data_IF_604309553517
#
_entry.id   IF_604309553517
#
_cell.length_a   1.000
_cell.length_b   1.000
_cell.length_c   1.000
_cell.angle_alpha   90.00
_cell.angle_beta   90.00
_cell.angle_gamma   90.00
#
_symmetry.space_group_name_H-M   'P 1'
#
loop_
_entity.id
_entity.type
_entity.pdbx_description
1 polymer ?
#
# COMPACT_ATOMS: atom_id res chain seq x y z
N UNK A 1 2.61 -5.19 -8.31
CA UNK A 1 3.21 -4.37 -6.97
C UNK A 1 2.95 -5.15 -5.95
N UNK A 2 3.67 -4.91 -4.53
CA UNK A 2 3.11 -5.36 -3.59
C UNK A 2 3.75 -4.92 -2.42
N UNK A 3 2.97 -4.67 -1.38
CA UNK A 3 3.04 -3.98 0.18
C UNK A 3 3.56 -4.85 0.94
N UNK A 4 4.68 -4.67 1.46
CA UNK A 4 4.94 -4.90 2.77
C UNK A 4 5.26 -4.18 4.03
N UNK A 5 4.75 -4.56 5.46
CA UNK A 5 4.61 -4.47 6.56
C UNK A 5 5.19 -4.63 7.78
N UNK A 6 6.37 -4.03 7.95
CA UNK A 6 6.56 -4.52 9.43
C UNK A 6 6.50 -3.65 11.01
N UNK A 7 7.54 -4.41 11.73
CA UNK A 7 7.10 -3.57 13.04
C UNK A 7 6.26 -3.49 13.99
N UNK A 8 5.31 -2.91 13.49
CA UNK A 8 3.55 -2.70 13.65
C UNK A 8 2.73 -3.10 12.65
N UNK A 9 1.42 -3.32 13.15
CA UNK A 9 0.34 -2.97 12.55
C UNK A 9 -0.35 -1.92 11.84
N UNK A 10 -0.88 -2.04 11.07
CA UNK A 10 -1.08 -0.76 10.24
C UNK A 10 -2.67 -1.01 9.49
N UNK A 11 -3.56 -0.75 9.91
CA UNK A 11 -4.93 -1.15 9.05
C UNK A 11 -5.46 0.27 7.96
N UNK A 12 -5.30 -0.45 6.99
CA UNK A 12 -5.08 0.22 5.50
C UNK A 12 -6.35 0.29 4.61
N UNK A 13 -7.45 2.35 5.29
CA UNK A 13 -8.81 1.87 4.10
C UNK A 13 -8.35 2.14 3.22
N UNK A 14 -7.90 2.83 2.41
CA UNK A 14 -7.44 3.11 0.93
C UNK A 14 -6.15 3.12 -0.04
N UNK A 15 -6.18 2.42 -0.60
CA UNK A 15 -4.41 2.98 -1.91
C UNK A 15 -4.80 3.47 -2.91
N UNK A 16 -4.31 4.75 -3.17
CA UNK A 16 -4.99 5.04 -4.44
C UNK A 16 -3.11 5.17 -5.30
N UNK A 17 -3.22 4.61 -5.99
CA UNK A 17 -1.84 4.53 -7.18
C UNK A 17 -2.28 5.50 -8.52
N UNK A 18 -1.29 6.80 -8.32
CA UNK A 18 -1.80 7.68 -9.23
C UNK A 18 -0.39 7.43 -10.58
N UNK A 19 -0.89 7.22 -11.59
CA UNK A 19 -0.17 6.67 -12.90
C UNK A 19 0.72 8.41 -13.86
N UNK A 20 1.60 8.11 -14.21
CA UNK A 20 2.21 9.50 -15.09
C UNK A 20 1.80 10.08 -16.23
N UNK A 21 0.23 9.48 -16.40
CA UNK A 21 -0.85 10.18 -17.12
C UNK A 21 -1.58 10.65 -16.43
N UNK A 22 -2.00 11.03 -15.13
CA UNK A 22 -2.67 11.06 -13.97
C UNK A 22 -4.23 10.49 -13.91
N UNK A 23 -4.24 8.99 -14.77
CA UNK A 23 -5.28 8.04 -14.15
C UNK A 23 -5.06 7.27 -12.52
N UNK A 24 -5.90 6.85 -11.93
CA UNK A 24 -5.84 6.68 -11.39
C UNK A 24 -6.26 5.08 -10.85
N UNK A 25 -5.63 4.07 -9.96
CA UNK A 25 -6.16 2.76 -9.96
C UNK A 25 -6.55 2.75 -8.07
N UNK A 26 -7.43 1.97 -7.97
CA UNK A 26 -7.69 1.88 -6.61
C UNK A 26 -8.39 0.15 -6.52
N UNK A 27 -6.99 -0.54 -5.54
CA UNK A 27 -7.50 -2.15 -5.62
C UNK A 27 -8.75 -2.34 -4.39
N UNK A 28 -9.73 -2.47 -4.53
CA UNK A 28 -10.90 -2.33 -3.69
C UNK A 28 -10.43 -3.53 -2.55
N UNK A 29 -9.33 -3.12 -1.45
CA UNK A 29 -9.05 -3.94 -0.46
C UNK A 29 -9.30 -2.85 0.73
N UNK A 30 -9.84 -3.12 1.69
CA UNK A 30 -9.93 -2.94 2.98
C UNK A 30 -8.47 -4.10 3.84
N UNK A 31 -7.19 -3.49 4.35
CA UNK A 31 -6.51 -4.34 4.07
C UNK A 31 -5.86 -4.51 5.65
N UNK A 32 -6.18 -5.28 6.49
CA UNK A 32 -5.27 -5.45 7.72
C UNK A 32 -4.09 -6.12 7.71
N UNK A 33 -2.99 -5.11 7.87
CA UNK A 33 -1.74 -5.66 7.97
C UNK A 33 -1.41 -6.03 9.71
N UNK A 34 -1.41 -6.89 9.89
CA UNK A 34 -0.30 -7.77 10.79
C UNK A 34 1.25 -7.18 11.02
N UNK A 35 1.67 -7.25 11.88
CA UNK A 35 3.48 -7.16 11.79
C UNK A 35 4.20 -8.21 10.98
N UNK A 36 4.88 -7.65 10.28
CA UNK A 36 5.44 -8.52 9.35
C UNK A 36 4.77 -9.16 8.01
N UNK A 37 3.78 -8.93 7.81
CA UNK A 37 2.89 -9.44 6.74
C UNK A 37 2.79 -8.66 5.32
N UNK A 38 2.70 -8.95 4.60
CA UNK A 38 2.44 -8.85 3.19
C UNK A 38 1.21 -9.32 2.45
N UNK A 39 1.53 -8.36 1.60
CA UNK A 39 -0.09 -8.70 0.57
C UNK A 39 0.51 -9.52 -0.80
N UNK A 40 -0.67 -10.15 -1.61
CA UNK A 40 -0.12 -10.74 -2.49
C UNK A 40 0.04 -9.69 -3.40
N UNK A 41 0.52 -10.37 -4.91
CA UNK A 41 0.94 -9.32 -5.88
C UNK A 41 -0.04 -8.70 -6.63
N UNK A 42 -0.28 -7.63 -6.64
CA UNK A 42 -1.30 -5.94 -6.94
C UNK A 42 -1.09 -6.14 -8.38
N UNK A 43 -2.15 -6.42 -9.43
CA UNK A 43 -1.76 -6.18 -11.15
C UNK A 43 -2.46 -4.86 -11.26
N UNK A 44 -1.30 -4.15 -11.47
CA UNK A 44 -1.32 -2.79 -12.13
C UNK A 44 -2.07 -2.65 -13.65
N UNK A 45 -3.32 -1.90 -13.15
CA UNK A 45 -4.00 -1.61 -15.20
C UNK A 45 -3.24 -0.93 -15.51
N UNK A 46 -3.02 -1.54 -16.94
CA UNK A 46 -2.16 -0.25 -18.26
C UNK A 46 -1.03 -0.22 -18.19
N UNK A 47 -0.25 -1.40 -18.57
CA UNK A 47 0.85 -1.72 -18.87
C UNK A 47 2.31 -0.86 -18.52
N UNK A 48 2.78 -0.61 -19.67
CA UNK A 48 3.52 0.58 -19.41
C UNK A 48 3.74 2.10 -18.88
N UNK A 49 2.91 2.09 -17.89
CA UNK A 49 2.88 3.21 -17.19
C UNK A 49 3.40 2.85 -15.91
N UNK A 50 4.15 4.41 -15.78
CA UNK A 50 5.52 4.08 -14.42
C UNK A 50 4.13 5.39 -13.66
N UNK A 51 4.60 4.63 -12.20
CA UNK A 51 4.08 5.14 -10.99
C UNK A 51 4.53 6.47 -10.46
N UNK A 52 3.93 7.73 -10.52
CA UNK A 52 3.97 8.80 -10.08
C UNK A 52 3.90 8.99 -8.60
N UNK A 53 2.57 8.53 -8.02
CA UNK A 53 2.54 8.45 -6.26
C UNK A 53 1.81 7.16 -6.14
N UNK A 54 1.81 7.23 -4.69
CA UNK A 54 0.96 6.21 -3.97
C UNK A 54 0.57 7.35 -2.49
N UNK A 55 -1.07 7.18 -2.95
CA UNK A 55 -1.77 7.37 -1.66
C UNK A 55 -2.21 6.73 -0.99
N UNK A 56 -1.78 6.67 0.60
CA UNK A 56 -2.23 5.90 1.32
C UNK A 56 -3.32 6.96 2.35
N UNK A 57 -4.35 6.12 2.73
CA UNK A 57 -5.52 6.24 3.87
C UNK A 57 -5.38 4.94 4.94
N UNK A 58 -4.98 5.53 6.00
CA UNK A 58 -4.35 4.74 7.26
C UNK A 58 -4.50 4.71 8.42
N UNK A 59 -4.95 3.89 9.27
CA UNK A 59 -4.72 4.22 10.98
C UNK A 59 -3.74 3.06 11.49
N UNK A 60 -3.25 3.96 12.55
CA UNK A 60 -2.30 3.13 13.47
C UNK A 60 -2.90 2.42 14.33
N UNK A 61 -2.65 1.08 15.04
CA UNK A 61 -3.44 0.12 15.82
C UNK A 61 -2.39 -0.14 16.37
N UNK A 62 -1.27 0.51 16.62
CA UNK A 62 -0.64 0.35 18.12
C UNK A 62 -0.48 0.88 19.03
N UNK A 63 -0.03 1.13 20.15
CA UNK A 63 0.35 2.51 20.83
C UNK A 63 1.62 2.93 20.68
N UNK A 64 1.35 4.49 21.24
CA UNK A 64 2.24 5.24 20.78
C UNK A 64 3.90 5.04 20.01
N UNK A 65 4.43 4.04 21.09
CA UNK A 65 6.01 3.54 21.16
C UNK A 65 6.46 2.68 19.71
N UNK A 66 5.67 2.13 19.16
CA UNK A 66 5.63 1.05 17.59
C UNK A 66 5.70 1.68 16.86
N UNK A 67 6.13 1.77 15.63
CA UNK A 67 6.54 2.13 14.26
C UNK A 67 6.37 1.48 12.85
N UNK A 68 5.10 1.49 12.07
CA UNK A 68 5.05 0.44 11.24
C UNK A 68 6.19 1.41 10.08
N UNK A 69 6.43 0.29 9.19
CA UNK A 69 7.13 0.63 8.17
C UNK A 69 6.62 0.41 6.59
N UNK A 70 5.85 0.77 6.11
CA UNK A 70 5.37 0.49 4.72
C UNK A 70 6.18 0.23 3.60
N UNK A 71 6.55 -0.70 3.31
CA UNK A 71 7.26 -0.61 1.55
C UNK A 71 6.49 -0.92 0.66
N UNK A 72 6.97 -0.43 -0.63
CA UNK A 72 6.10 -0.69 -1.75
C UNK A 72 7.48 -1.29 -2.75
N UNK A 73 7.02 -2.72 -3.02
CA UNK A 73 7.53 -3.00 -4.41
C UNK A 73 7.19 -3.35 -5.36
N UNK A 74 8.29 -2.85 -6.73
CA UNK A 74 8.02 -3.08 -7.89
C UNK A 74 8.12 -4.24 -8.87
N UNK A 75 7.45 -4.66 -9.65
CA UNK A 75 8.19 -5.66 -10.40
C UNK A 75 8.86 -5.04 -12.37
#
# INVERSE_FOLDING_TARGET
>A
MKFVVEGAPVEMYDIRVVFGNGTDFRPETRLYFAPDTQTRAIDLPGGDRFIRKIDFVYRKTSGIFRQATVSVYGR
#
